data_IF_808053008997
#
_entry.id   IF_808053008997
#
_cell.length_a   1.000
_cell.length_b   1.000
_cell.length_c   1.000
_cell.angle_alpha   90.00
_cell.angle_beta   90.00
_cell.angle_gamma   90.00
#
_symmetry.space_group_name_H-M   'P 1'
#
loop_
_entity.id
_entity.type
_entity.pdbx_description
1 polymer ?
#
# COMPACT_ATOMS: atom_id res chain seq x y z
N UNK A 1 -24.28 -15.96 13.15
CA UNK A 1 -25.89 -15.89 13.85
C UNK A 1 -25.46 -14.33 13.95
N UNK A 2 -26.77 -13.77 13.54
CA UNK A 2 -27.02 -12.33 14.07
C UNK A 2 -28.19 -12.18 14.73
N UNK A 3 -28.84 -10.85 15.10
CA UNK A 3 -30.07 -10.57 15.51
C UNK A 3 -30.98 -9.57 14.70
N UNK A 4 -31.41 -9.71 14.37
CA UNK A 4 -32.35 -8.62 13.20
C UNK A 4 -32.62 -7.67 14.65
N UNK A 5 -32.32 -6.35 14.62
CA UNK A 5 -32.24 -4.89 15.18
C UNK A 5 -33.99 -4.80 15.44
N UNK A 6 -34.55 -4.95 14.53
CA UNK A 6 -35.85 -4.72 14.49
C UNK A 6 -37.17 -5.64 15.25
N UNK A 7 -36.70 -6.96 14.69
CA UNK A 7 -37.77 -7.79 14.58
C UNK A 7 -37.30 -8.36 16.20
N UNK A 8 -35.95 -8.52 16.73
CA UNK A 8 -35.30 -9.31 17.67
C UNK A 8 -35.13 -10.67 17.43
N UNK A 9 -35.57 -11.31 16.19
CA UNK A 9 -35.31 -12.74 15.71
C UNK A 9 -33.81 -13.37 15.11
N UNK A 10 -33.48 -14.09 15.21
CA UNK A 10 -31.95 -14.63 15.52
C UNK A 10 -32.45 -14.94 13.94
N UNK A 11 -31.24 -14.97 13.30
CA UNK A 11 -30.97 -15.29 11.75
C UNK A 11 -29.44 -16.00 11.89
N UNK A 12 -29.48 -16.76 10.66
CA UNK A 12 -27.97 -17.55 10.54
C UNK A 12 -27.90 -17.06 9.07
N UNK A 13 -26.56 -16.52 8.43
CA UNK A 13 -26.05 -16.08 6.82
C UNK A 13 -25.21 -16.93 6.62
N UNK A 14 -25.22 -18.15 5.65
CA UNK A 14 -24.13 -18.35 5.35
C UNK A 14 -23.33 -17.67 4.43
N UNK A 15 -22.50 -17.39 4.50
CA UNK A 15 -21.26 -16.60 3.15
C UNK A 15 -20.26 -18.14 2.99
N UNK A 16 -19.32 -17.33 1.96
CA UNK A 16 -18.53 -18.32 1.45
C UNK A 16 -17.56 -17.54 1.56
N UNK A 17 -16.46 -18.22 1.87
CA UNK A 17 -15.28 -17.02 1.80
C UNK A 17 -14.20 -17.35 0.93
N UNK A 18 -13.69 -16.60 -0.31
CA UNK A 18 -12.70 -16.74 -1.05
C UNK A 18 -11.06 -16.18 -0.52
N UNK A 19 -10.17 -16.79 -1.29
CA UNK A 19 -8.38 -16.26 -1.70
C UNK A 19 -9.00 -14.98 -2.32
N UNK A 20 -8.33 -13.98 -2.20
CA UNK A 20 -7.50 -12.68 -3.31
C UNK A 20 -6.33 -13.14 -3.94
N UNK A 21 -6.62 -13.26 -5.09
CA UNK A 21 -5.65 -13.43 -5.91
C UNK A 21 -4.41 -12.33 -5.61
N UNK A 22 -3.07 -13.10 -5.37
CA UNK A 22 -2.04 -12.76 -4.81
C UNK A 22 -2.22 -11.73 -3.75
N UNK A 23 -3.09 -12.27 -2.78
CA UNK A 23 -2.46 -11.40 -1.04
C UNK A 23 -3.01 -12.74 -0.55
N UNK A 24 -2.11 -12.43 0.89
CA UNK A 24 -1.81 -13.39 1.83
C UNK A 24 -3.67 -13.68 2.27
N UNK A 25 -4.08 -14.79 2.74
CA UNK A 25 -5.19 -15.25 3.07
C UNK A 25 -5.39 -14.67 4.87
N UNK A 26 -3.96 -14.35 5.51
CA UNK A 26 -3.75 -13.69 6.62
C UNK A 26 -3.68 -12.04 6.83
N UNK A 27 -4.28 -11.48 5.68
CA UNK A 27 -4.05 -9.99 5.53
C UNK A 27 -5.80 -9.70 4.94
N UNK A 28 -6.08 -10.38 3.99
CA UNK A 28 -7.29 -10.19 3.43
C UNK A 28 -8.12 -11.29 2.75
N UNK A 29 -9.49 -11.46 2.88
CA UNK A 29 -10.39 -12.48 2.48
C UNK A 29 -11.51 -11.38 2.02
N UNK A 30 -12.30 -12.53 0.83
CA UNK A 30 -13.25 -11.84 0.43
C UNK A 30 -14.13 -12.66 0.85
N UNK A 31 -15.46 -12.22 1.30
CA UNK A 31 -16.70 -13.13 1.59
C UNK A 31 -17.81 -12.55 1.11
N UNK A 32 -18.89 -13.52 0.98
CA UNK A 32 -20.13 -13.19 0.33
C UNK A 32 -20.83 -14.17 0.00
N UNK A 33 -21.95 -14.02 -0.85
CA UNK A 33 -23.30 -14.93 -1.24
C UNK A 33 -23.18 -14.63 -2.69
N UNK A 34 -24.54 -14.94 -2.93
CA UNK A 34 -24.89 -14.47 -4.73
C UNK A 34 -25.19 -13.32 -4.90
N UNK A 35 -25.42 -12.38 -4.00
CA UNK A 35 -25.43 -10.98 -4.07
C UNK A 35 -24.17 -10.39 -3.98
N UNK A 36 -23.31 -10.54 -3.97
CA UNK A 36 -21.90 -9.91 -3.95
C UNK A 36 -21.00 -10.86 -2.89
N UNK A 37 -19.43 -10.49 -3.24
CA UNK A 37 -18.40 -9.89 -2.28
C UNK A 37 -17.92 -9.39 -1.61
N UNK A 38 -17.43 -8.97 -0.12
CA UNK A 38 -16.85 -8.14 0.03
C UNK A 38 -15.60 -8.25 0.82
N UNK A 39 -14.32 -7.70 0.55
CA UNK A 39 -13.26 -7.49 1.21
C UNK A 39 -13.22 -7.30 2.39
N UNK A 40 -12.58 -8.29 3.27
CA UNK A 40 -12.67 -8.18 5.26
C UNK A 40 -11.03 -7.90 4.88
N UNK A 41 -10.58 -7.21 5.64
CA UNK A 41 -8.93 -6.89 6.18
C UNK A 41 -8.68 -7.46 7.62
N UNK A 42 -7.84 -8.20 7.97
CA UNK A 42 -7.07 -8.61 9.22
C UNK A 42 -7.66 -7.05 10.34
N UNK A 43 -8.40 -7.16 11.34
CA UNK A 43 -8.20 -6.02 12.60
C UNK A 43 -6.44 -5.62 12.67
N UNK A 44 -5.85 -6.55 13.36
CA UNK A 44 -4.90 -6.28 13.93
C UNK A 44 -3.47 -6.18 12.74
N UNK A 45 -3.33 -6.52 11.83
CA UNK A 45 -2.49 -6.43 10.96
C UNK A 45 -1.10 -5.29 11.78
N UNK A 46 0.06 -6.40 11.84
CA UNK A 46 0.84 -5.87 12.91
C UNK A 46 2.14 -5.88 11.27
N UNK A 47 2.55 -4.68 11.22
CA UNK A 47 3.53 -4.25 10.17
C UNK A 47 5.02 -4.74 9.54
N UNK A 48 5.05 -5.33 8.49
CA UNK A 48 6.35 -6.61 8.57
C UNK A 48 6.68 -6.05 8.75
N UNK A 49 8.20 -6.86 9.41
CA UNK A 49 9.19 -6.53 9.70
C UNK A 49 10.36 -6.20 8.55
N UNK A 50 9.88 -6.40 7.48
CA UNK A 50 10.92 -5.89 6.34
C UNK A 50 9.95 -5.46 5.04
N UNK A 51 10.50 -4.60 4.40
CA UNK A 51 9.60 -4.41 2.80
C UNK A 51 9.73 -5.36 2.13
N UNK A 52 10.31 -6.65 1.95
CA UNK A 52 10.28 -7.69 1.31
C UNK A 52 9.02 -8.40 1.99
N UNK A 53 8.87 -8.37 2.97
CA UNK A 53 7.61 -9.50 3.76
C UNK A 53 6.39 -8.23 2.90
N UNK A 54 6.59 -7.30 3.07
CA UNK A 54 5.39 -6.40 3.18
C UNK A 54 5.21 -6.65 1.48
N UNK A 55 6.06 -6.32 0.52
CA UNK A 55 5.49 -6.48 -1.00
C UNK A 55 4.92 -7.93 -0.82
N UNK A 56 5.68 -8.59 -0.27
CA UNK A 56 5.22 -10.03 -1.02
C UNK A 56 3.60 -10.19 -0.15
N UNK A 57 3.53 -10.08 0.87
CA UNK A 57 1.98 -10.16 1.51
C UNK A 57 1.24 -9.55 1.00
N UNK A 58 1.06 -8.29 0.58
CA UNK A 58 -0.07 -7.75 -0.45
C UNK A 58 0.54 -7.65 -1.68
N UNK A 59 1.42 -8.78 -1.99
CA UNK A 59 1.72 -8.97 -3.58
C UNK A 59 1.76 -7.73 -4.60
N UNK A 60 2.55 -6.02 -3.65
CA UNK A 60 2.17 -5.04 -4.68
C UNK A 60 2.49 -4.85 -5.87
N UNK A 61 3.94 -5.71 -6.19
CA UNK A 61 3.93 -5.09 -7.58
C UNK A 61 3.39 -6.20 -8.58
N UNK A 62 2.24 -7.06 -8.31
CA UNK A 62 1.21 -7.65 -9.25
C UNK A 62 0.43 -7.46 -9.31
N UNK A 63 -0.20 -6.68 -7.93
CA UNK A 63 -1.80 -6.02 -7.78
C UNK A 63 -1.85 -5.07 -8.21
N UNK A 64 -0.91 -3.73 -8.04
CA UNK A 64 -0.72 -2.66 -8.19
C UNK A 64 -0.12 -2.35 -9.33
N UNK A 65 -0.70 -1.13 -10.13
CA UNK A 65 -0.21 -0.46 -11.15
C UNK A 65 -0.04 1.06 -11.03
N UNK A 66 1.22 1.21 -10.76
CA UNK A 66 1.51 3.16 -10.98
C UNK A 66 1.47 3.82 -11.90
N UNK A 67 0.35 4.42 -12.11
CA UNK A 67 0.29 5.55 -13.15
C UNK A 67 0.80 6.81 -13.14
N UNK A 68 0.39 7.42 -11.96
CA UNK A 68 0.53 9.08 -11.65
C UNK A 68 1.75 9.02 -10.16
N UNK A 69 2.37 10.02 -10.72
CA UNK A 69 3.42 10.63 -9.79
C UNK A 69 3.51 12.06 -9.17
N UNK A 70 3.22 12.22 -8.06
CA UNK A 70 3.15 13.84 -7.62
C UNK A 70 4.63 14.30 -6.86
N UNK A 71 5.05 15.09 -7.28
CA UNK A 71 6.46 15.63 -6.56
C UNK A 71 5.57 16.55 -5.17
N UNK A 72 5.82 16.44 -3.99
CA UNK A 72 5.36 17.12 -2.98
C UNK A 72 6.57 17.72 -2.33
N UNK A 73 6.39 18.69 -1.83
CA UNK A 73 7.83 19.54 -1.09
C UNK A 73 6.78 20.84 0.04
N UNK A 74 7.25 20.41 1.21
CA UNK A 74 6.86 20.79 2.59
C UNK A 74 4.92 20.25 2.42
N UNK A 75 4.51 19.26 2.21
CA UNK A 75 2.86 18.90 1.76
C UNK A 75 2.52 19.39 0.61
N UNK A 76 2.86 20.73 -0.30
CA UNK A 76 2.51 21.26 -1.05
C UNK A 76 2.64 20.12 -2.03
N UNK A 77 2.01 20.07 -3.30
CA UNK A 77 1.82 19.32 -4.44
C UNK A 77 2.80 20.24 -5.43
N UNK A 78 3.46 20.23 -6.01
CA UNK A 78 4.75 21.30 -7.04
C UNK A 78 4.43 20.78 -8.10
N UNK A 79 4.24 19.32 -8.63
CA UNK A 79 4.42 18.82 -10.55
C UNK A 79 3.81 17.27 -9.94
N UNK A 80 2.55 17.10 -10.93
CA UNK A 80 1.77 15.83 -11.32
C UNK A 80 2.83 14.96 -12.86
N UNK A 81 3.18 14.02 -12.77
CA UNK A 81 4.16 13.73 -13.94
C UNK A 81 3.04 11.89 -14.64
N UNK A 82 2.98 11.42 -15.40
CA UNK A 82 2.15 10.12 -16.08
C UNK A 82 3.12 9.08 -16.10
N UNK A 83 3.13 8.04 -15.06
CA UNK A 83 3.99 7.02 -15.61
C UNK A 83 3.98 6.64 -16.72
N UNK A 84 4.95 6.05 -17.63
CA UNK A 84 4.19 5.22 -18.65
C UNK A 84 4.91 3.48 -18.58
N UNK A 85 5.55 3.55 -17.32
CA UNK A 85 5.90 2.32 -16.89
C UNK A 85 6.52 2.31 -15.26
N UNK A 86 6.50 1.25 -14.48
CA UNK A 86 6.86 1.45 -12.87
C UNK A 86 7.69 0.06 -12.83
N UNK A 87 7.79 -0.96 -13.57
CA UNK A 87 8.86 -2.35 -13.57
C UNK A 87 9.92 -1.35 -12.93
N UNK A 88 11.02 -0.64 -13.15
CA UNK A 88 12.24 -0.01 -12.90
C UNK A 88 11.75 0.50 -11.24
N UNK A 89 10.99 1.13 -10.59
CA UNK A 89 10.42 1.04 -9.31
C UNK A 89 10.40 -0.18 -8.58
N UNK A 90 9.45 -1.17 -8.70
CA UNK A 90 9.51 -2.18 -8.43
C UNK A 90 10.53 -3.10 -7.99
N UNK A 91 11.51 -2.90 -9.24
CA UNK A 91 12.86 -3.60 -8.89
C UNK A 91 13.96 -3.01 -7.92
N UNK A 92 13.55 -1.46 -8.15
CA UNK A 92 14.40 -0.83 -7.05
C UNK A 92 13.47 -1.44 -5.19
N UNK A 93 12.55 -1.29 -5.58
CA UNK A 93 11.91 -1.42 -4.39
C UNK A 93 12.40 -3.43 -3.87
N UNK A 94 12.09 -3.68 -4.84
CA UNK A 94 12.46 -5.70 -4.85
C UNK A 94 14.14 -5.94 -4.23
N UNK A 95 15.15 -4.70 -4.60
CA UNK A 95 16.45 -4.96 -4.46
C UNK A 95 16.60 -4.64 -3.02
N UNK A 96 15.89 -3.60 -2.07
CA UNK A 96 15.95 -3.25 -0.81
C UNK A 96 15.08 -4.17 0.01
N UNK A 97 14.14 -5.78 -0.30
CA UNK A 97 13.88 -6.24 0.60
C UNK A 97 14.16 -6.88 2.07
N UNK A 98 15.42 -6.19 2.63
CA UNK A 98 15.97 -6.25 3.60
C UNK A 98 15.78 -4.70 4.45
N UNK A 99 15.14 -4.20 3.83
CA UNK A 99 14.84 -2.74 4.43
C UNK A 99 13.81 -2.90 5.92
N UNK A 100 14.56 -2.46 6.86
CA UNK A 100 13.92 -2.88 8.14
C UNK A 100 12.69 -1.99 8.49
N UNK A 101 11.39 -2.35 9.38
CA UNK A 101 10.79 -1.25 9.64
C UNK A 101 11.49 -0.36 10.26
N UNK A 102 10.61 1.07 10.49
CA UNK A 102 11.28 2.02 11.05
C UNK A 102 9.65 2.84 11.73
N UNK A 103 9.42 2.51 12.77
CA UNK A 103 8.48 3.36 13.79
C UNK A 103 8.70 4.17 14.26
N UNK A 104 9.79 4.98 14.50
CA UNK A 104 10.21 5.88 15.42
C UNK A 104 9.47 7.21 15.13
N UNK A 105 9.27 7.32 14.09
CA UNK A 105 8.61 8.74 13.81
C UNK A 105 7.73 8.74 12.19
N UNK A 106 6.43 9.10 11.91
CA UNK A 106 5.65 9.28 11.50
C UNK A 106 6.03 9.76 9.85
N UNK A 107 5.80 9.22 8.49
CA UNK A 107 6.46 9.46 7.61
C UNK A 107 6.12 10.80 7.17
N UNK A 108 5.04 11.98 7.73
CA UNK A 108 4.75 13.27 7.24
C UNK A 108 5.03 14.09 8.55
N UNK A 109 5.72 13.29 9.41
CA UNK A 109 6.00 14.64 11.04
C UNK A 109 7.47 14.98 10.56
N UNK A 110 8.23 14.58 9.76
CA UNK A 110 9.56 15.08 9.32
C UNK A 110 9.34 16.63 8.63
N UNK A 111 10.37 17.61 9.38
CA UNK A 111 10.10 18.76 8.51
C UNK A 111 11.05 18.46 7.25
N UNK A 112 10.63 19.97 6.44
CA UNK A 112 11.62 20.20 5.34
C UNK A 112 11.40 19.00 4.15
N UNK A 113 10.81 17.96 3.47
CA UNK A 113 10.73 16.54 2.93
C UNK A 113 9.85 16.83 1.77
N UNK A 114 10.74 16.79 0.45
CA UNK A 114 10.72 16.29 -0.39
C UNK A 114 10.64 15.09 -0.54
N UNK A 115 9.02 14.69 -1.01
CA UNK A 115 8.82 13.05 -1.31
C UNK A 115 8.10 13.05 -2.84
N UNK A 116 7.98 11.88 -3.03
CA UNK A 116 6.89 11.44 -4.14
C UNK A 116 5.74 10.21 -3.99
N UNK A 117 4.58 11.05 -4.25
CA UNK A 117 3.67 10.38 -3.83
C UNK A 117 2.88 9.94 -4.89
N UNK A 118 2.96 8.42 -4.82
CA UNK A 118 2.48 7.32 -6.60
C UNK A 118 0.82 7.61 -6.03
N UNK A 119 0.15 7.12 -7.20
CA UNK A 119 -1.24 7.01 -7.61
C UNK A 119 -1.36 6.03 -8.05
N UNK A 120 -2.15 4.87 -7.54
CA UNK A 120 -2.13 3.47 -8.61
C UNK A 120 -3.63 3.03 -8.65
N UNK A 121 -3.61 2.17 -9.81
CA UNK A 121 -4.73 1.36 -9.78
C UNK A 121 -4.64 -0.20 -9.47
N UNK A 122 -5.60 -0.75 -8.92
CA UNK A 122 -5.59 -2.28 -8.97
C UNK A 122 -6.89 -2.94 -9.64
N UNK A 123 -6.63 -4.29 -10.74
CA UNK A 123 -8.08 -4.69 -11.27
C UNK A 123 -8.52 -5.30 -9.88
N UNK A 124 -7.76 -5.80 -9.08
CA UNK A 124 -7.92 -6.68 -7.76
C UNK A 124 -8.66 -6.14 -6.54
N UNK A 125 -8.56 -5.13 -6.37
CA UNK A 125 -8.50 -4.39 -5.26
C UNK A 125 -9.19 -2.77 -5.44
N UNK A 126 -9.33 -1.98 -6.77
CA UNK A 126 -9.81 -1.12 -7.49
C UNK A 126 -9.06 0.16 -7.78
N UNK A 127 -9.22 0.96 -7.28
CA UNK A 127 -8.20 2.74 -7.16
C UNK A 127 -7.89 3.12 -6.39
N UNK A 128 -6.41 3.05 -5.88
CA UNK A 128 -6.17 3.84 -5.06
C UNK A 128 -5.86 5.33 -5.69
N UNK A 129 -6.06 6.18 -5.01
CA UNK A 129 -5.40 7.30 -4.66
C UNK A 129 -4.02 7.45 -3.40
N UNK A 130 -3.14 7.89 -3.97
CA UNK A 130 -1.45 8.07 -3.38
C UNK A 130 -1.16 6.73 -2.63
N UNK A 131 -1.14 5.59 -3.14
CA UNK A 131 -0.76 4.55 -2.13
C UNK A 131 0.56 4.51 -1.39
N UNK A 132 1.66 4.80 -2.36
CA UNK A 132 3.18 4.76 -1.71
C UNK A 132 3.36 6.27 -2.00
N UNK A 133 4.68 6.37 -0.66
CA UNK A 133 5.02 7.50 -0.35
C UNK A 133 6.64 7.13 -0.46
N UNK A 134 7.77 7.80 -1.42
CA UNK A 134 9.10 7.76 -1.09
C UNK A 134 9.61 9.46 -0.51
N UNK A 135 10.56 9.37 -0.29
CA UNK A 135 11.17 10.63 0.27
C UNK A 135 12.69 10.69 0.42
N UNK A 136 13.21 11.69 0.09
CA UNK A 136 14.29 11.93 -0.64
C UNK A 136 15.81 11.37 0.38
N UNK A 137 15.30 11.79 1.82
CA UNK A 137 16.28 11.11 2.78
C UNK A 137 15.68 9.16 2.94
N UNK A 138 15.22 8.83 2.30
CA UNK A 138 15.54 7.29 1.99
C UNK A 138 14.12 6.62 2.23
N UNK A 139 13.00 7.40 2.90
CA UNK A 139 12.06 6.07 3.29
C UNK A 139 11.17 5.80 2.36
N UNK A 140 10.18 4.83 2.79
CA UNK A 140 9.57 4.36 1.53
C UNK A 140 8.16 4.31 2.88
N UNK A 141 6.92 4.51 2.58
CA UNK A 141 5.72 4.53 3.24
C UNK A 141 4.33 3.78 2.66
N UNK A 142 3.50 3.43 3.08
CA UNK A 142 2.15 3.12 2.19
C UNK A 142 0.78 3.15 3.00
N UNK A 143 -0.17 3.45 2.33
CA UNK A 143 -1.21 4.00 2.86
C UNK A 143 -2.16 2.89 3.19
N UNK A 144 -1.69 1.43 3.15
CA UNK A 144 -2.11 -0.21 3.30
C UNK A 144 -1.92 0.01 4.99
N UNK A 145 -0.48 0.31 5.21
CA UNK A 145 -0.38 0.79 6.95
C UNK A 145 -1.00 2.25 7.33
N UNK A 146 -0.61 2.06 8.87
CA UNK A 146 -0.55 3.65 9.48
C UNK A 146 0.77 4.10 8.87
N UNK A 147 0.35 5.50 8.38
CA UNK A 147 2.14 6.38 8.01
C UNK A 147 3.41 6.59 8.99
N UNK A 148 2.50 5.74 10.34
CA UNK A 148 3.78 5.67 11.39
C UNK A 148 5.14 4.62 10.99
N UNK A 149 4.58 3.40 10.28
CA UNK A 149 5.51 2.73 9.94
C UNK A 149 5.71 2.89 8.37
N UNK A 150 7.15 2.72 8.71
CA UNK A 150 8.16 3.20 6.93
C UNK A 150 9.71 2.35 7.04
N UNK A 151 10.13 2.16 5.87
CA UNK A 151 10.72 1.31 5.90
C UNK A 151 12.48 1.95 5.31
N UNK A 152 13.41 2.00 5.56
CA UNK A 152 14.76 2.81 4.95
C UNK A 152 15.07 1.96 4.14
N UNK A 153 15.03 2.43 2.76
CA UNK A 153 15.15 1.82 1.27
C UNK A 153 16.72 2.41 1.17
N UNK A 154 17.01 3.33 1.99
CA UNK A 154 18.51 4.55 1.66
C UNK A 154 18.22 5.44 1.24
N UNK A 155 18.99 6.28 0.85
CA UNK A 155 19.35 7.61 -0.45
C UNK A 155 19.56 7.06 -1.57
N UNK A 156 20.24 6.16 -1.72
CA UNK A 156 20.41 6.18 -3.08
C UNK A 156 19.42 5.27 -3.66
N UNK A 157 18.55 4.50 -3.24
CA UNK A 157 17.50 4.06 -4.20
C UNK A 157 16.58 4.67 -3.90
N UNK A 158 16.23 5.51 -3.18
CA UNK A 158 15.04 6.48 -3.04
C UNK A 158 15.59 7.65 -4.36
N UNK A 159 16.77 8.22 -4.72
CA UNK A 159 17.59 9.15 -5.64
C UNK A 159 17.20 8.49 -6.97
N UNK A 160 17.60 6.86 -7.30
CA UNK A 160 17.51 6.05 -8.46
C UNK A 160 15.87 6.48 -9.00
N UNK A 161 14.78 5.99 -7.95
CA UNK A 161 13.15 6.33 -8.24
C UNK A 161 13.23 7.85 -8.71
N UNK A 162 13.16 9.02 -7.51
CA UNK A 162 13.46 10.44 -8.73
C UNK A 162 13.59 10.85 -9.43
N UNK A 163 15.10 10.02 -9.77
CA UNK A 163 15.59 10.29 -10.89
C UNK A 163 14.82 9.47 -12.22
N UNK A 164 14.70 8.57 -12.03
CA UNK A 164 13.41 7.33 -12.85
C UNK A 164 12.57 8.63 -13.33
N UNK A 165 11.18 8.87 -12.66
CA UNK A 165 10.63 9.68 -12.48
C UNK A 165 10.45 10.97 -13.14
N UNK A 166 11.77 11.28 -13.11
CA UNK A 166 12.51 12.86 -13.81
C UNK A 166 12.45 12.79 -14.93
N UNK A 167 12.82 11.36 -15.97
CA UNK A 167 13.29 11.51 -17.11
C UNK A 167 12.13 11.92 -18.28
#
# INVERSE_FOLDING_TARGET
EGLDPDTEKKYTETFEVRKIHGISEELMIAAGNEDGFYVYAADESTAPDTLGKLLELYGLSQNIELNYVTKCENYEEKEELLLDNDDEIWQILAGRSDAKLDNTSDFFERENRIYLAFTATSETLGVYNRVIYISEDGYFATNILDYEYSYFIGKEAAGQIIRYVQK
#
